data_IF_830839864230
#
_entry.id   IF_830839864230
#
_cell.length_a   1.000
_cell.length_b   1.000
_cell.length_c   1.000
_cell.angle_alpha   90.00
_cell.angle_beta   90.00
_cell.angle_gamma   90.00
#
_symmetry.space_group_name_H-M   'P 1'
#
loop_
_entity.id
_entity.type
_entity.pdbx_description
1 polymer ?
#
# COMPACT_ATOMS: atom_id res chain seq x y z
N UNK A 1 42.18 -22.19 1.55
CA UNK A 1 41.57 -22.13 0.25
C UNK A 1 40.63 -22.67 -0.48
N UNK A 2 39.66 -23.82 -0.11
CA UNK A 2 38.15 -24.43 -0.35
C UNK A 2 37.61 -23.92 -0.27
N UNK A 3 37.28 -23.26 0.60
CA UNK A 3 35.97 -21.86 0.84
C UNK A 3 35.34 -20.74 0.02
N UNK A 4 36.49 -20.47 -0.60
CA UNK A 4 36.29 -19.19 -1.26
C UNK A 4 35.83 -19.59 -3.05
N UNK A 5 36.27 -20.88 -3.23
CA UNK A 5 36.07 -20.72 -5.17
C UNK A 5 34.29 -21.76 -4.99
N UNK A 6 33.97 -21.89 -3.95
CA UNK A 6 32.15 -22.77 -4.00
C UNK A 6 31.69 -20.92 -3.68
N UNK A 7 31.83 -20.53 -3.29
CA UNK A 7 31.30 -18.86 -3.06
C UNK A 7 30.95 -18.47 -4.64
N UNK A 8 32.40 -18.34 -5.18
CA UNK A 8 32.35 -17.87 -6.13
C UNK A 8 31.31 -18.62 -7.36
N UNK A 9 31.31 -19.97 -7.31
CA UNK A 9 30.60 -20.56 -8.10
C UNK A 9 29.44 -20.39 -7.64
N UNK A 10 28.54 -20.11 -6.90
CA UNK A 10 27.20 -20.21 -6.53
C UNK A 10 26.84 -18.49 -6.85
N UNK A 11 27.28 -17.60 -6.77
CA UNK A 11 27.18 -16.54 -7.64
C UNK A 11 26.84 -16.45 -8.96
N UNK A 12 27.74 -16.95 -9.82
CA UNK A 12 27.55 -16.91 -10.75
C UNK A 12 26.49 -17.87 -11.60
N UNK A 13 25.81 -19.35 -10.84
CA UNK A 13 24.88 -19.95 -10.84
C UNK A 13 23.70 -19.30 -10.83
N UNK A 14 23.68 -18.23 -9.70
CA UNK A 14 22.55 -17.07 -9.64
C UNK A 14 22.27 -15.95 -10.31
N UNK A 15 23.37 -15.75 -10.97
CA UNK A 15 23.69 -14.35 -12.46
C UNK A 15 23.31 -15.10 -13.23
N UNK A 16 23.33 -16.56 -14.05
CA UNK A 16 23.19 -16.71 -14.62
C UNK A 16 21.33 -17.45 -14.73
N UNK A 17 20.74 -17.93 -13.77
CA UNK A 17 19.19 -18.12 -13.51
C UNK A 17 18.58 -16.34 -13.48
N UNK A 18 19.25 -15.45 -13.11
CA UNK A 18 18.93 -14.05 -13.17
C UNK A 18 18.62 -13.55 -14.68
N UNK A 19 19.55 -13.80 -15.47
CA UNK A 19 19.75 -13.51 -16.92
C UNK A 19 18.85 -14.30 -17.73
N UNK A 20 18.37 -15.30 -17.76
CA UNK A 20 17.37 -16.54 -17.78
C UNK A 20 15.87 -16.42 -17.97
N UNK A 21 16.18 -15.43 -16.84
CA UNK A 21 14.30 -15.16 -16.73
C UNK A 21 14.26 -13.42 -16.53
N UNK A 22 15.22 -12.45 -17.30
CA UNK A 22 14.74 -11.26 -17.60
C UNK A 22 13.79 -11.53 -18.55
N UNK A 23 12.90 -10.55 -18.72
CA UNK A 23 11.96 -9.88 -19.60
C UNK A 23 12.53 -9.97 -20.76
N UNK A 24 12.14 -10.37 -22.28
CA UNK A 24 13.25 -9.81 -23.32
C UNK A 24 12.42 -8.40 -23.77
N UNK A 25 13.91 -7.35 -23.89
CA UNK A 25 13.06 -6.31 -24.16
C UNK A 25 12.56 -5.72 -25.76
N UNK A 26 11.37 -6.24 -25.62
CA UNK A 26 11.20 -5.88 -26.77
C UNK A 26 10.36 -4.37 -26.96
N UNK A 27 11.26 -3.93 -27.83
CA UNK A 27 11.21 -2.45 -28.61
C UNK A 27 10.21 -1.58 -28.61
N UNK A 28 9.00 -1.53 -27.96
CA UNK A 28 7.59 -1.43 -28.35
C UNK A 28 6.95 -1.01 -26.96
N UNK A 29 7.35 -0.26 -26.54
CA UNK A 29 6.45 1.02 -25.70
C UNK A 29 5.63 0.61 -25.02
N UNK A 30 4.83 -0.35 -24.77
CA UNK A 30 3.34 -0.33 -24.56
C UNK A 30 3.57 -1.22 -22.99
N UNK A 31 3.73 -0.56 -21.73
CA UNK A 31 3.82 -1.33 -20.79
C UNK A 31 2.85 -2.68 -20.64
N UNK A 32 3.02 -3.86 -20.35
CA UNK A 32 2.46 -5.04 -19.81
C UNK A 32 1.62 -4.48 -18.79
N UNK A 33 0.45 -3.84 -18.72
CA UNK A 33 -0.91 -3.83 -18.08
C UNK A 33 -1.50 -4.76 -17.11
N UNK A 34 -1.24 -5.58 -17.25
CA UNK A 34 -1.73 -7.27 -16.87
C UNK A 34 -1.00 -7.44 -15.50
N UNK A 35 -0.52 -6.83 -14.82
CA UNK A 35 -0.37 -7.03 -13.31
C UNK A 35 -1.64 -7.16 -12.26
N UNK A 36 -2.79 -7.08 -12.70
CA UNK A 36 -3.59 -6.42 -12.01
C UNK A 36 -3.66 -5.63 -10.75
N UNK A 37 -2.58 -4.85 -11.03
CA UNK A 37 -2.63 -3.38 -10.24
C UNK A 37 -3.68 -2.73 -10.64
N UNK A 38 -3.46 -1.35 -9.96
CA UNK A 38 -4.50 -0.23 -10.01
C UNK A 38 -3.34 0.75 -10.12
N UNK A 39 -3.12 1.39 -11.76
CA UNK A 39 -2.51 2.97 -11.35
C UNK A 39 -3.03 3.77 -11.51
N UNK A 40 -2.43 5.32 -11.33
CA UNK A 40 -2.86 6.44 -11.39
C UNK A 40 -3.76 6.47 -10.07
N UNK A 41 -2.78 6.11 -8.89
CA UNK A 41 -3.56 6.38 -7.48
C UNK A 41 -2.58 6.39 -6.76
N UNK A 42 -2.46 7.36 -4.99
CA UNK A 42 -1.17 7.06 -4.29
C UNK A 42 -1.33 5.74 -3.66
N UNK A 43 -0.07 5.26 -3.67
CA UNK A 43 0.35 4.64 -2.50
C UNK A 43 1.76 5.22 -1.35
N UNK A 44 1.26 4.59 -0.15
CA UNK A 44 2.38 4.81 0.52
C UNK A 44 3.67 4.08 0.48
N UNK A 45 5.00 4.46 -0.25
CA UNK A 45 6.40 4.01 -0.17
C UNK A 45 6.61 3.65 0.76
N UNK A 46 7.11 4.28 1.79
CA UNK A 46 7.76 4.21 3.15
C UNK A 46 7.46 5.15 3.93
N UNK A 47 7.88 5.05 5.14
CA UNK A 47 7.71 5.64 7.27
C UNK A 47 8.74 6.75 6.35
N UNK A 48 8.15 8.22 6.45
CA UNK A 48 9.29 9.72 6.74
C UNK A 48 10.39 9.60 6.97
N UNK A 49 9.62 9.25 7.91
CA UNK A 49 11.50 9.09 9.07
C UNK A 49 13.20 8.32 8.84
N UNK A 50 12.52 7.56 7.11
CA UNK A 50 13.95 6.49 6.71
C UNK A 50 14.61 7.89 5.83
N UNK A 51 13.81 9.07 5.50
CA UNK A 51 14.54 10.25 4.35
C UNK A 51 14.95 11.19 5.25
N UNK A 52 15.63 10.93 6.47
CA UNK A 52 16.17 12.38 7.53
C UNK A 52 17.13 12.64 6.75
N UNK A 53 17.45 13.66 6.86
CA UNK A 53 18.87 14.43 5.91
C UNK A 53 19.25 14.26 4.54
N UNK A 54 20.30 13.60 4.06
CA UNK A 54 20.51 13.35 3.18
C UNK A 54 20.48 11.80 2.58
N UNK A 55 19.89 10.96 3.81
CA UNK A 55 19.78 9.74 3.59
C UNK A 55 18.86 9.28 2.27
N UNK A 56 19.25 8.16 1.30
CA UNK A 56 18.38 7.61 0.25
C UNK A 56 17.36 6.29 1.15
N UNK A 57 16.15 6.02 0.70
CA UNK A 57 15.78 5.13 1.13
C UNK A 57 15.18 4.28 -0.78
N UNK A 58 14.78 2.69 -0.22
CA UNK A 58 14.44 2.32 -1.86
C UNK A 58 13.15 2.14 -1.30
N UNK A 59 12.37 1.64 -2.05
CA UNK A 59 10.80 1.02 -2.18
C UNK A 59 10.66 0.39 -3.57
N UNK A 60 9.43 -0.96 -3.19
CA UNK A 60 9.04 -1.21 -4.52
C UNK A 60 7.40 -1.13 -4.51
N UNK A 61 7.26 -0.67 -5.48
CA UNK A 61 5.68 -0.19 -5.55
C UNK A 61 4.88 -0.84 -7.18
N UNK A 62 3.97 -1.59 -7.47
CA UNK A 62 3.31 -1.89 -8.18
C UNK A 62 5.02 -2.67 -9.54
N UNK A 63 5.82 -3.48 -8.81
CA UNK A 63 7.32 -3.73 -9.45
C UNK A 63 8.29 -2.73 -9.86
N UNK A 64 7.39 -1.63 -9.52
CA UNK A 64 8.66 -0.36 -10.18
C UNK A 64 9.95 -0.02 -8.75
N UNK A 65 10.69 -0.19 -9.16
CA UNK A 65 12.03 0.31 -7.78
C UNK A 65 11.81 1.73 -8.01
N UNK A 66 12.15 2.07 -6.67
CA UNK A 66 11.82 3.81 -6.15
C UNK A 66 13.30 3.81 -5.77
N UNK A 67 13.74 5.39 -5.59
CA UNK A 67 14.64 5.47 -4.44
C UNK A 67 13.84 6.89 -4.18
N UNK A 68 13.76 6.85 -3.30
CA UNK A 68 13.35 8.26 -2.52
C UNK A 68 14.35 9.14 -1.54
N UNK A 69 14.44 10.35 -1.54
CA UNK A 69 14.95 10.90 -0.51
C UNK A 69 14.69 12.59 -0.09
N UNK A 70 15.36 13.26 0.40
CA UNK A 70 14.78 14.61 0.80
C UNK A 70 15.94 15.60 0.49
N UNK A 71 15.34 16.72 -0.08
CA UNK A 71 16.31 17.97 -0.62
C UNK A 71 16.98 18.88 0.42
N UNK A 72 17.42 19.41 0.21
CA UNK A 72 18.12 20.37 1.36
C UNK A 72 17.63 21.29 1.74
N UNK A 73 16.73 21.42 0.18
CA UNK A 73 15.14 22.87 0.97
C UNK A 73 13.96 21.54 1.84
N UNK A 74 14.36 20.95 1.96
CA UNK A 74 13.46 20.08 2.77
C UNK A 74 11.96 19.08 2.05
N UNK A 75 11.77 19.81 0.49
CA UNK A 75 11.19 18.73 -0.57
C UNK A 75 11.79 17.06 -0.55
N UNK A 76 10.56 16.09 -0.71
CA UNK A 76 10.65 15.08 -0.59
C UNK A 76 10.73 14.72 -2.46
N UNK A 77 11.62 13.68 -2.56
CA UNK A 77 10.80 13.27 -4.06
C UNK A 77 11.47 12.19 -4.50
N UNK A 78 10.94 11.35 -5.24
CA UNK A 78 10.80 9.90 -5.87
C UNK A 78 11.23 9.91 -7.01
N UNK A 79 12.08 8.68 -7.46
CA UNK A 79 12.25 8.66 -8.83
C UNK A 79 12.51 7.29 -8.86
N UNK A 80 12.55 7.06 -10.00
CA UNK A 80 12.85 5.59 -10.36
C UNK A 80 14.22 5.15 -10.48
N UNK A 81 14.80 3.84 -9.73
CA UNK A 81 15.43 3.73 -9.44
C UNK A 81 16.33 2.76 -10.16
N UNK A 82 16.63 3.56 -10.98
CA UNK A 82 17.56 2.72 -12.37
C UNK A 82 18.04 3.78 -13.18
N UNK A 83 19.14 3.98 -13.39
CA UNK A 83 20.07 4.50 -14.05
C UNK A 83 19.62 4.41 -15.77
N UNK A 84 19.10 5.31 -16.68
CA UNK A 84 18.72 5.04 -17.84
C UNK A 84 19.46 4.71 -18.77
N UNK A 85 21.22 4.88 -18.18
CA UNK A 85 22.41 3.97 -19.36
C UNK A 85 22.03 2.68 -19.31
N UNK A 86 22.51 2.15 -17.93
CA UNK A 86 23.33 0.67 -17.84
C UNK A 86 22.10 -0.15 -16.47
N UNK A 87 20.98 0.59 -16.26
CA UNK A 87 19.97 0.16 -15.05
C UNK A 87 20.64 -0.25 -13.92
N UNK A 88 22.02 0.40 -13.47
CA UNK A 88 21.99 -0.06 -12.09
C UNK A 88 21.39 0.94 -11.24
N UNK A 89 20.96 0.49 -10.08
CA UNK A 89 20.05 1.55 -8.79
C UNK A 89 20.89 3.05 -8.81
N UNK A 90 20.22 3.70 -8.70
CA UNK A 90 21.01 5.00 -8.52
C UNK A 90 20.93 5.61 -7.08
N UNK A 91 20.23 4.46 -6.40
CA UNK A 91 20.39 4.77 -4.61
C UNK A 91 21.66 3.92 -4.28
N UNK A 92 22.50 3.82 -4.98
CA UNK A 92 23.83 3.07 -4.81
C UNK A 92 24.39 4.69 -5.67
N UNK A 93 23.92 5.22 -5.77
CA UNK A 93 24.80 6.99 -6.06
C UNK A 93 25.11 7.91 -5.10
N UNK A 94 25.48 8.66 -5.85
CA UNK A 94 25.67 9.87 -4.31
C UNK A 94 24.73 11.27 -5.13
N UNK A 95 24.12 11.51 -3.42
CA UNK A 95 23.05 12.68 -3.40
C UNK A 95 23.63 13.60 -2.93
N UNK A 96 24.02 14.63 -3.05
CA UNK A 96 24.47 16.03 -2.78
C UNK A 96 23.54 17.08 -1.74
N UNK A 97 22.26 16.68 -1.78
CA UNK A 97 21.23 17.59 -1.49
C UNK A 97 20.33 17.98 -2.01
N UNK A 98 20.61 17.47 -3.55
CA UNK A 98 19.55 18.19 -5.06
C UNK A 98 19.61 17.16 -6.14
N UNK A 99 21.13 16.86 -5.95
CA UNK A 99 21.25 15.91 -7.30
C UNK A 99 21.58 14.71 -7.31
N UNK A 100 21.30 13.55 -7.89
CA UNK A 100 21.76 11.76 -7.27
C UNK A 100 22.45 11.75 -9.06
N UNK A 101 23.91 11.41 -8.26
CA UNK A 101 24.94 11.23 -9.28
C UNK A 101 25.01 9.64 -9.75
N UNK A 102 25.08 9.07 -10.26
CA UNK A 102 24.82 7.39 -10.29
C UNK A 102 26.36 6.76 -10.47
N UNK A 103 26.67 6.11 -9.54
CA UNK A 103 27.54 5.43 -8.99
C UNK A 103 28.44 4.70 -10.18
N UNK A 104 28.28 4.58 -11.35
CA UNK A 104 28.84 3.26 -12.29
C UNK A 104 29.46 5.04 -13.59
N UNK A 105 28.91 5.72 -13.59
CA UNK A 105 29.80 6.55 -15.22
C UNK A 105 29.57 8.00 -14.54
N UNK A 106 28.67 8.58 -13.65
CA UNK A 106 29.02 9.81 -13.20
C UNK A 106 27.44 10.72 -13.73
N UNK A 107 26.82 9.68 -14.42
CA UNK A 107 25.61 10.76 -14.95
C UNK A 107 24.51 11.08 -13.66
N UNK A 108 24.33 12.48 -13.64
CA UNK A 108 23.64 13.20 -12.49
C UNK A 108 22.40 13.71 -13.32
N UNK A 109 21.64 13.73 -12.06
CA UNK A 109 20.05 13.54 -12.32
C UNK A 109 19.53 14.65 -11.46
N UNK A 110 18.68 15.70 -11.72
CA UNK A 110 17.70 16.82 -10.76
C UNK A 110 16.92 15.59 -9.62
N UNK A 111 16.90 15.61 -8.66
CA UNK A 111 16.51 14.59 -7.83
C UNK A 111 14.83 14.96 -7.78
N UNK A 112 14.47 16.14 -8.03
CA UNK A 112 13.19 16.68 -8.20
C UNK A 112 12.02 16.30 -9.31
N UNK A 113 12.82 16.22 -10.69
CA UNK A 113 12.25 16.06 -12.20
C UNK A 113 13.01 14.98 -13.16
N UNK A 114 13.85 14.20 -12.16
CA UNK A 114 14.72 13.35 -12.91
C UNK A 114 15.16 13.49 -14.21
N UNK A 115 15.31 14.83 -14.67
CA UNK A 115 16.10 15.10 -15.56
C UNK A 115 17.38 15.07 -15.52
N UNK A 116 17.88 14.25 -16.58
CA UNK A 116 19.52 14.22 -16.60
C UNK A 116 20.10 15.94 -17.10
N UNK A 117 21.32 16.05 -15.77
CA UNK A 117 21.74 17.39 -16.05
C UNK A 117 23.07 17.35 -16.95
N UNK A 118 23.86 16.38 -16.67
CA UNK A 118 25.23 16.08 -16.89
C UNK A 118 25.58 14.57 -17.38
N UNK A 119 26.26 14.12 -18.06
CA UNK A 119 26.95 13.09 -18.62
C UNK A 119 28.47 13.39 -18.41
N UNK A 120 29.25 13.17 -17.88
CA UNK A 120 30.57 13.23 -17.52
C UNK A 120 31.36 13.04 -19.11
N UNK A 121 31.44 11.82 -19.57
CA UNK A 121 31.83 11.17 -20.79
C UNK A 121 31.65 11.90 -22.00
N UNK A 122 30.83 12.77 -22.02
CA UNK A 122 30.70 13.68 -23.29
C UNK A 122 31.31 13.94 -23.45
N UNK A 123 32.00 14.73 -25.21
CA UNK A 123 32.46 15.49 -25.35
C UNK A 123 32.36 16.44 -26.33
N UNK A 124 33.07 17.74 -26.82
CA UNK A 124 32.93 18.90 -27.32
C UNK A 124 32.17 17.79 -29.09
N UNK A 125 32.61 16.84 -29.22
CA UNK A 125 31.38 16.34 -30.73
C UNK A 125 30.29 15.44 -30.37
N UNK A 126 30.04 15.47 -29.07
CA UNK A 126 28.87 14.46 -29.05
C UNK A 126 27.64 15.64 -29.02
N UNK A 127 26.36 15.16 -30.34
CA UNK A 127 25.14 15.49 -30.54
C UNK A 127 24.06 15.21 -29.59
N UNK A 128 24.75 14.19 -28.81
CA UNK A 128 23.18 13.95 -27.64
C UNK A 128 22.71 15.18 -26.91
N UNK A 129 21.55 15.11 -26.78
CA UNK A 129 20.72 15.91 -26.15
C UNK A 129 20.05 15.12 -24.81
N UNK A 130 21.17 16.44 -23.56
CA UNK A 130 21.08 15.89 -22.42
C UNK A 130 19.60 16.23 -21.54
N UNK A 131 18.74 17.04 -21.50
CA UNK A 131 17.76 17.41 -21.32
C UNK A 131 16.15 16.67 -21.70
N UNK A 132 17.03 15.75 -22.99
CA UNK A 132 16.08 14.52 -23.24
C UNK A 132 15.62 13.71 -22.75
N UNK A 133 17.14 13.33 -21.96
CA UNK A 133 17.27 11.90 -20.62
C UNK A 133 16.53 12.37 -19.36
N UNK A 134 15.91 11.03 -19.15
CA UNK A 134 15.14 11.59 -17.40
C UNK A 134 15.24 10.03 -17.26
N UNK A 135 15.72 9.75 -15.47
CA UNK A 135 15.66 8.77 -14.97
C UNK A 135 13.98 8.25 -14.41
N UNK A 136 13.04 9.45 -14.83
CA UNK A 136 11.49 9.16 -14.34
C UNK A 136 11.42 9.45 -12.86
N UNK A 137 10.73 10.07 -12.55
CA UNK A 137 10.10 10.84 -11.66
C UNK A 137 8.70 10.57 -11.22
N UNK A 138 8.52 10.58 -10.00
CA UNK A 138 6.89 10.12 -9.46
C UNK A 138 6.63 11.57 -8.69
N UNK A 139 5.37 11.91 -8.28
CA UNK A 139 4.76 12.90 -7.75
C UNK A 139 4.89 12.22 -6.18
N UNK A 140 5.40 12.76 -5.23
CA UNK A 140 5.56 12.52 -3.96
C UNK A 140 4.71 13.30 -2.86
N UNK A 141 4.36 13.23 -1.80
CA UNK A 141 3.38 14.17 -0.86
C UNK A 141 3.75 13.21 0.64
N UNK A 142 4.29 13.95 1.72
CA UNK A 142 3.99 13.51 3.02
C UNK A 142 2.74 13.73 4.05
N UNK A 143 2.12 12.54 3.77
CA UNK A 143 0.75 12.08 4.90
C UNK A 143 1.00 11.45 5.73
N UNK A 144 0.29 12.03 6.97
CA UNK A 144 0.68 10.65 8.29
C UNK A 144 1.41 9.77 8.50
N UNK A 145 2.65 10.57 8.31
CA UNK A 145 4.23 10.21 8.78
C UNK A 145 4.63 9.22 7.48
N UNK A 146 3.92 8.53 6.35
CA UNK A 146 4.43 8.49 5.21
C UNK A 146 4.99 9.16 4.30
N UNK A 147 5.80 8.84 3.27
CA UNK A 147 5.95 9.37 1.46
C UNK A 147 4.80 8.65 0.99
N UNK A 148 4.24 9.53 0.46
CA UNK A 148 3.05 8.76 -0.70
C UNK A 148 3.84 9.00 -1.87
N UNK A 149 3.62 8.22 -2.96
CA UNK A 149 3.91 8.20 -4.44
C UNK A 149 2.62 7.95 -5.26
N UNK A 150 2.29 9.27 -6.13
CA UNK A 150 1.40 9.07 -7.55
C UNK A 150 2.00 7.67 -8.16
N UNK A 151 1.13 6.72 -8.57
CA UNK A 151 2.03 5.70 -9.45
C UNK A 151 0.95 6.03 -10.78
N UNK A 152 1.53 6.52 -11.59
CA UNK A 152 1.19 6.57 -13.05
C UNK A 152 1.45 5.53 -13.73
N UNK A 153 0.84 5.48 -14.80
CA UNK A 153 0.80 4.11 -15.76
C UNK A 153 2.19 4.38 -16.40
N UNK A 154 3.14 3.16 -16.37
CA UNK A 154 4.72 3.33 -16.70
C UNK A 154 4.59 4.37 -18.72
N UNK A 155 4.93 5.26 -18.37
CA UNK A 155 5.62 5.97 -19.97
C UNK A 155 4.50 6.96 -20.17
N UNK A 156 3.59 7.19 -19.24
CA UNK A 156 2.94 8.40 -19.25
C UNK A 156 2.98 9.50 -18.17
N UNK A 157 2.61 10.43 -18.85
CA UNK A 157 2.70 11.84 -17.92
C UNK A 157 1.67 11.80 -16.46
N UNK A 158 1.75 12.13 -15.21
CA UNK A 158 0.72 12.05 -14.22
C UNK A 158 -0.11 13.32 -14.64
N UNK A 159 -1.78 13.44 -14.55
CA UNK A 159 -2.41 14.68 -14.45
C UNK A 159 -2.12 15.60 -13.99
N UNK A 160 -2.53 17.04 -14.42
CA UNK A 160 -1.83 18.63 -14.07
C UNK A 160 -2.32 18.55 -12.74
N UNK A 161 -3.35 18.27 -12.32
CA UNK A 161 -4.00 18.28 -11.25
C UNK A 161 -4.17 16.63 -10.38
N UNK A 162 -3.08 16.45 -9.65
CA UNK A 162 -3.56 15.17 -8.68
C UNK A 162 -4.37 15.22 -8.04
N UNK A 163 -5.12 13.61 -7.15
CA UNK A 163 -6.21 13.95 -6.25
C UNK A 163 -5.47 13.68 -5.52
N UNK A 164 -6.06 14.49 -4.25
CA UNK A 164 -5.56 14.91 -3.13
C UNK A 164 -5.14 13.51 -2.14
N UNK A 165 -3.79 13.45 -1.17
CA UNK A 165 -3.42 12.21 -0.76
C UNK A 165 -4.31 11.83 0.25
N UNK A 166 -4.25 10.78 0.19
CA UNK A 166 -5.24 9.92 1.46
C UNK A 166 -4.94 10.18 2.54
N UNK A 167 -6.27 10.69 3.44
CA UNK A 167 -5.38 11.43 4.83
C UNK A 167 -6.54 10.51 5.95
N UNK A 168 -5.53 10.36 6.93
CA UNK A 168 -6.05 9.83 8.27
C UNK A 168 -7.16 10.82 8.77
N UNK A 169 -8.80 10.48 9.06
CA UNK A 169 -9.63 11.52 9.62
C UNK A 169 -8.57 11.64 11.34
N UNK A 170 -8.91 12.68 11.85
CA UNK A 170 -8.31 13.45 12.73
C UNK A 170 -9.34 14.84 13.06
N UNK A 171 -9.46 14.27 14.76
CA UNK A 171 -10.82 15.12 15.36
C UNK A 171 -9.86 15.96 16.19
N UNK A 172 -10.86 17.16 16.92
CA UNK A 172 -10.33 18.35 17.59
C UNK A 172 -9.36 18.04 18.97
N UNK A 173 -8.27 18.36 19.48
CA UNK A 173 -8.02 17.62 20.69
C UNK A 173 -6.54 17.49 20.69
N UNK A 174 -5.87 17.04 21.88
CA UNK A 174 -4.68 16.03 21.41
C UNK A 174 -5.06 15.09 21.35
N UNK A 175 -4.35 13.91 20.66
CA UNK A 175 -3.92 13.05 20.35
C UNK A 175 -2.81 11.97 19.88
N UNK A 176 -2.86 10.85 19.82
CA UNK A 176 -2.10 10.04 19.89
C UNK A 176 -1.55 9.12 18.45
N UNK A 177 -0.82 8.72 18.03
CA UNK A 177 -0.92 8.46 16.59
C UNK A 177 0.35 7.07 16.26
N UNK A 178 0.17 6.11 15.95
CA UNK A 178 1.33 4.85 15.54
C UNK A 178 0.92 4.47 14.06
N UNK A 179 2.07 4.32 13.48
CA UNK A 179 2.36 3.31 12.48
C UNK A 179 2.89 1.80 12.65
N UNK A 180 2.03 1.12 12.02
CA UNK A 180 2.93 -0.20 11.60
C UNK A 180 3.02 -0.75 10.27
N UNK A 181 3.60 -1.89 9.78
CA UNK A 181 3.90 -2.00 8.68
C UNK A 181 4.08 -4.14 8.88
N UNK A 182 3.65 -4.53 7.90
CA UNK A 182 3.35 -5.97 7.83
C UNK A 182 3.24 -6.56 6.31
N UNK A 183 4.29 -7.62 5.88
CA UNK A 183 4.36 -7.64 4.67
C UNK A 183 3.61 -9.07 4.54
N UNK A 184 2.74 -9.46 3.45
CA UNK A 184 2.14 -10.53 3.31
C UNK A 184 2.54 -10.89 1.87
N UNK A 185 3.00 -12.35 1.73
CA UNK A 185 3.35 -13.27 0.84
C UNK A 185 2.28 -13.65 0.27
N UNK A 186 1.55 -12.63 -0.34
CA UNK A 186 0.22 -12.69 -2.01
C UNK A 186 0.27 -11.58 -2.37
N UNK A 187 -0.33 -12.34 -3.69
CA UNK A 187 -1.26 -11.28 -4.28
C UNK A 187 -1.65 -9.57 -3.87
N UNK A 188 -1.97 -8.44 -3.95
CA UNK A 188 -2.75 -7.81 -3.50
C UNK A 188 -4.55 -7.90 -3.28
N UNK A 189 -5.08 -8.36 -4.04
CA UNK A 189 -6.41 -8.93 -4.22
C UNK A 189 -6.50 -10.08 -3.09
N UNK A 190 -5.70 -10.73 -2.91
CA UNK A 190 -6.05 -11.17 -1.43
C UNK A 190 -5.68 -10.45 -0.41
N UNK A 191 -4.99 -9.54 -0.08
CA UNK A 191 -4.68 -8.82 0.81
C UNK A 191 -5.61 -8.27 0.76
N UNK A 192 -6.35 -7.45 0.19
CA UNK A 192 -7.55 -6.63 0.10
C UNK A 192 -9.05 -7.20 0.38
N UNK A 193 -9.49 -8.19 0.07
CA UNK A 193 -10.58 -9.37 0.45
C UNK A 193 -10.32 -9.60 2.16
N UNK A 194 -9.24 -9.80 2.55
CA UNK A 194 -8.60 -10.33 3.57
C UNK A 194 -8.73 -9.71 4.82
N UNK A 195 -8.66 -8.07 4.19
CA UNK A 195 -8.69 -6.57 5.24
C UNK A 195 -10.03 -6.82 5.38
N UNK A 196 -11.25 -6.66 4.01
CA UNK A 196 -12.28 -6.54 4.20
C UNK A 196 -13.43 -7.47 4.89
N UNK A 197 -13.16 -8.39 5.03
CA UNK A 197 -13.60 -9.91 5.34
C UNK A 197 -14.21 -9.88 6.76
N UNK A 198 -15.73 -9.67 7.06
CA UNK A 198 -16.03 -9.43 8.50
C UNK A 198 -16.14 -10.72 9.17
N UNK A 199 -16.03 -11.96 8.72
CA UNK A 199 -16.34 -12.95 9.50
C UNK A 199 -15.13 -13.81 10.09
N UNK A 200 -13.75 -13.65 9.32
CA UNK A 200 -12.59 -14.02 9.94
C UNK A 200 -12.09 -13.90 11.43
N UNK A 201 -12.90 -12.71 11.83
CA UNK A 201 -12.68 -12.54 13.18
C UNK A 201 -12.37 -13.24 14.75
N UNK A 202 -13.43 -14.27 14.75
CA UNK A 202 -13.43 -15.16 15.52
C UNK A 202 -12.64 -16.15 15.37
N UNK A 203 -12.06 -16.52 14.06
CA UNK A 203 -11.07 -17.25 13.52
C UNK A 203 -9.93 -17.19 13.55
N UNK A 204 -9.43 -16.08 13.31
CA UNK A 204 -7.85 -15.49 12.63
C UNK A 204 -7.60 -14.87 14.21
N UNK A 205 -8.25 -14.38 14.52
CA UNK A 205 -7.92 -12.83 15.89
C UNK A 205 -8.77 -13.28 16.99
N UNK A 206 -8.09 -14.61 17.17
CA UNK A 206 -9.04 -15.18 18.60
C UNK A 206 -7.77 -14.83 19.68
N UNK A 207 -8.97 -14.65 20.92
CA UNK A 207 -7.46 -14.28 21.97
C UNK A 207 -8.73 -13.64 23.09
N UNK A 208 -8.60 -13.93 24.57
CA UNK A 208 -9.41 -13.70 25.81
C UNK A 208 -9.85 -12.33 25.39
N UNK A 209 -9.26 -11.32 25.38
CA UNK A 209 -9.89 -9.75 25.24
C UNK A 209 -10.24 -9.44 23.75
N UNK A 210 -10.85 -10.14 23.24
CA UNK A 210 -11.15 -10.07 21.74
C UNK A 210 -12.25 -10.82 21.67
N UNK A 211 -12.28 -11.73 20.53
CA UNK A 211 -13.51 -12.73 20.37
C UNK A 211 -13.11 -14.28 20.32
N UNK A 212 -13.98 -15.13 20.73
CA UNK A 212 -13.78 -16.53 20.39
C UNK A 212 -14.70 -17.02 19.58
N UNK A 213 -14.64 -18.41 19.51
CA UNK A 213 -15.73 -18.96 18.42
C UNK A 213 -16.58 -19.40 19.29
N UNK A 214 -16.99 -19.39 20.48
CA UNK A 214 -18.08 -19.28 21.08
C UNK A 214 -18.93 -18.10 21.50
N UNK A 215 -18.45 -16.73 21.00
CA UNK A 215 -18.45 -15.64 20.70
C UNK A 215 -19.22 -15.24 19.48
N UNK A 216 -19.37 -16.55 18.57
CA UNK A 216 -20.17 -16.38 17.16
C UNK A 216 -21.72 -16.47 17.49
N UNK A 217 -22.14 -15.29 16.60
CA UNK A 217 -23.55 -14.97 16.50
C UNK A 217 -23.64 -14.38 15.25
N UNK A 218 -25.27 -14.28 15.02
CA UNK A 218 -25.86 -13.61 13.61
C UNK A 218 -25.64 -12.02 13.57
N UNK A 219 -24.91 -11.50 12.38
CA UNK A 219 -25.14 -10.12 12.25
C UNK A 219 -25.47 -9.77 11.51
N UNK A 220 -26.39 -8.40 11.24
CA UNK A 220 -27.29 -7.98 9.78
C UNK A 220 -26.44 -6.39 10.39
N UNK A 221 -25.77 -5.94 9.03
CA UNK A 221 -24.99 -4.65 9.16
C UNK A 221 -25.28 -3.79 7.78
N UNK A 222 -25.58 -2.63 7.89
CA UNK A 222 -25.93 -1.90 6.18
C UNK A 222 -24.56 -1.32 5.68
N UNK A 223 -24.59 -1.99 4.12
CA UNK A 223 -23.61 -1.12 3.42
C UNK A 223 -24.15 0.28 2.41
N UNK A 224 -23.64 1.11 2.19
CA UNK A 224 -24.18 1.90 1.27
C UNK A 224 -23.13 2.47 0.06
N UNK A 225 -23.44 2.80 -0.70
CA UNK A 225 -22.39 3.03 -2.13
C UNK A 225 -21.42 4.31 -1.53
N UNK A 226 -20.36 4.46 -1.58
CA UNK A 226 -19.60 5.29 -1.81
C UNK A 226 -18.70 5.87 -2.97
N UNK A 227 -18.25 6.95 -3.62
CA UNK A 227 -17.56 7.27 -4.68
C UNK A 227 -16.25 6.59 -4.80
N UNK A 228 -16.31 5.74 -5.72
CA UNK A 228 -15.15 4.54 -5.93
C UNK A 228 -14.85 3.79 -4.64
N UNK A 229 -16.15 3.18 -4.07
CA UNK A 229 -15.73 2.48 -2.96
C UNK A 229 -17.46 2.32 -2.49
N UNK A 230 -17.27 1.65 -1.00
CA UNK A 230 -18.44 1.48 -0.15
C UNK A 230 -18.57 1.79 1.42
N UNK A 231 -19.09 1.98 2.02
CA UNK A 231 -19.42 2.13 3.77
C UNK A 231 -20.27 0.83 4.18
N UNK A 232 -19.62 0.31 5.38
CA UNK A 232 -20.39 -0.33 6.73
C UNK A 232 -21.13 1.12 7.02
N UNK A 233 -22.06 1.39 7.11
CA UNK A 233 -22.46 2.39 7.67
C UNK A 233 -22.53 2.86 9.10
N UNK A 234 -22.81 3.46 9.72
CA UNK A 234 -22.61 4.11 11.15
C UNK A 234 -23.65 2.91 12.00
N UNK A 235 -22.64 1.82 13.07
CA UNK A 235 -23.58 0.71 13.69
C UNK A 235 -22.71 0.84 14.88
N UNK A 236 -23.63 0.57 16.08
CA UNK A 236 -22.77 -0.44 16.96
C UNK A 236 -21.64 -1.52 16.73
N UNK A 237 -20.81 -1.80 17.31
CA UNK A 237 -19.93 -2.63 17.23
C UNK A 237 -20.52 -4.00 17.87
N UNK A 238 -19.70 -4.90 17.54
CA UNK A 238 -20.25 -6.50 18.31
C UNK A 238 -20.23 -6.00 19.94
N UNK A 239 -21.23 -6.49 20.71
CA UNK A 239 -21.54 -6.52 22.27
C UNK A 239 -20.01 -6.92 22.82
N UNK A 240 -19.65 -8.18 21.91
CA UNK A 240 -19.03 -9.25 22.66
C UNK A 240 -17.25 -8.52 22.84
N UNK A 241 -17.06 -7.72 22.33
CA UNK A 241 -15.55 -7.09 22.23
C UNK A 241 -15.43 -5.78 23.46
N UNK A 242 -14.20 -6.69 24.28
CA UNK A 242 -14.01 -6.17 25.43
C UNK A 242 -13.39 -4.55 25.16
N UNK A 243 -12.68 -4.24 24.73
CA UNK A 243 -12.61 -3.13 24.52
C UNK A 243 -13.67 -1.85 24.19
N UNK A 244 -14.67 -1.85 23.64
CA UNK A 244 -16.04 -1.83 23.13
C UNK A 244 -17.28 -1.30 24.02
N UNK A 245 -17.06 -2.55 24.72
CA UNK A 245 -18.00 -2.27 25.98
C UNK A 245 -17.07 -1.41 27.58
N UNK A 246 -15.57 -1.73 26.89
CA UNK A 246 -14.91 -0.91 27.97
C UNK A 246 -15.06 0.87 28.01
N UNK A 247 -14.78 0.95 26.81
CA UNK A 247 -15.08 2.22 26.65
C UNK A 247 -16.55 2.81 26.46
N UNK A 248 -17.61 2.35 26.26
CA UNK A 248 -19.14 2.63 26.59
C UNK A 248 -19.38 2.80 27.67
N UNK A 249 -18.68 1.94 28.52
CA UNK A 249 -18.67 1.64 30.05
C UNK A 249 -17.88 2.89 30.37
N UNK A 250 -16.88 3.93 30.37
CA UNK A 250 -16.07 4.89 30.63
C UNK A 250 -16.98 6.53 30.36
N UNK A 251 -17.60 6.04 28.72
CA UNK A 251 -18.60 7.37 28.47
C UNK A 251 -19.45 7.16 28.85
N UNK A 252 -20.54 6.26 29.66
CA UNK A 252 -21.91 6.21 29.48
C UNK A 252 -22.63 6.05 28.19
N UNK A 253 -22.18 6.48 26.83
CA UNK A 253 -22.38 6.42 25.50
C UNK A 253 -22.47 5.58 24.48
N UNK A 254 -23.41 5.57 23.92
CA UNK A 254 -22.96 4.02 22.78
C UNK A 254 -21.64 4.56 21.87
N UNK A 255 -20.82 3.02 21.39
CA UNK A 255 -19.85 3.78 20.67
C UNK A 255 -20.64 3.24 19.37
N UNK A 256 -20.13 4.17 18.34
CA UNK A 256 -20.14 4.19 16.73
C UNK A 256 -19.22 4.06 15.75
N UNK A 257 -19.51 3.32 15.47
CA UNK A 257 -18.16 2.45 14.61
C UNK A 257 -18.38 2.62 12.84
N UNK A 258 -17.84 3.34 11.79
CA UNK A 258 -18.46 3.86 10.59
C UNK A 258 -16.69 2.97 9.71
N UNK A 259 -17.16 1.91 8.87
CA UNK A 259 -15.64 1.68 8.15
C UNK A 259 -16.03 2.03 6.48
N UNK A 260 -15.47 2.53 5.73
CA UNK A 260 -15.21 3.01 4.47
C UNK A 260 -13.88 1.66 3.83
N UNK A 261 -14.27 1.58 2.96
CA UNK A 261 -13.45 0.73 1.57
C UNK A 261 -13.25 1.51 0.42
N UNK A 262 -11.89 2.69 -0.06
CA UNK A 262 -12.41 3.06 -1.42
C UNK A 262 -10.98 2.47 -2.08
N UNK A 263 -11.36 2.61 -3.35
CA UNK A 263 -10.09 1.93 -4.18
C UNK A 263 -9.28 3.21 -4.26
N UNK A 264 -8.00 2.63 -4.57
CA UNK A 264 -7.49 1.04 -5.07
C UNK A 264 -7.48 0.16 -4.04
N UNK A 265 -7.33 0.96 -2.34
CA UNK A 265 -6.30 -0.43 -1.58
C UNK A 265 -7.19 0.41 0.03
N UNK A 266 -7.47 1.36 -0.03
CA UNK A 266 -7.99 1.46 1.60
C UNK A 266 -9.30 1.44 2.28
N UNK A 267 -8.77 0.98 3.28
CA UNK A 267 -9.75 0.64 4.43
C UNK A 267 -9.89 1.45 6.16
N UNK A 268 -10.47 2.42 5.83
CA UNK A 268 -10.50 3.42 7.22
C UNK A 268 -11.54 2.79 7.92
N UNK A 269 -11.55 3.33 9.52
CA UNK A 269 -12.17 2.77 10.42
C UNK A 269 -12.36 3.97 11.47
N UNK A 270 -13.57 4.65 11.72
CA UNK A 270 -13.83 5.56 12.73
C UNK A 270 -14.84 5.03 14.17
N UNK A 271 -14.32 5.01 15.35
CA UNK A 271 -15.22 4.54 16.29
C UNK A 271 -15.03 6.05 17.18
N UNK A 272 -16.18 6.18 17.44
CA UNK A 272 -16.46 7.26 18.36
C UNK A 272 -17.84 7.01 19.65
N UNK A 273 -17.49 7.53 20.66
CA UNK A 273 -18.04 7.48 21.73
C UNK A 273 -17.52 9.17 22.74
N UNK A 274 -19.09 9.48 22.54
CA UNK A 274 -18.90 11.05 23.43
C UNK A 274 -17.80 11.46 22.50
N UNK A 275 -16.61 12.02 23.40
CA UNK A 275 -15.62 13.07 23.12
C UNK A 275 -14.48 12.06 23.02
N UNK A 276 -14.75 10.63 23.07
CA UNK A 276 -13.83 9.76 22.83
C UNK A 276 -14.00 9.33 21.28
N UNK A 277 -12.77 9.13 20.66
CA UNK A 277 -11.90 8.89 19.21
C UNK A 277 -11.29 7.69 19.13
N UNK A 278 -11.35 6.82 17.78
CA UNK A 278 -10.51 5.75 17.19
C UNK A 278 -10.50 6.01 15.99
N UNK A 279 -9.55 6.43 15.49
CA UNK A 279 -9.41 6.29 14.35
C UNK A 279 -8.70 5.36 13.18
N UNK A 280 -8.23 4.73 12.43
CA UNK A 280 -7.74 3.80 11.69
C UNK A 280 -7.48 4.23 10.15
N UNK A 281 -6.54 4.00 9.47
CA UNK A 281 -6.34 3.44 8.06
C UNK A 281 -5.16 2.21 7.88
N UNK A 282 -5.76 1.18 6.78
CA UNK A 282 -5.08 0.10 6.62
C UNK A 282 -4.93 0.39 5.15
N UNK A 283 -3.98 0.32 4.63
CA UNK A 283 -4.04 0.34 2.92
C UNK A 283 -2.56 -0.92 2.41
N UNK A 284 -3.74 -1.96 1.97
CA UNK A 284 -2.97 -2.64 1.59
C UNK A 284 -2.25 -2.47 -0.04
N UNK A 285 -0.47 -2.39 0.26
CA UNK A 285 -0.08 -1.34 -1.02
C UNK A 285 0.59 -2.56 -1.80
N UNK A 286 0.75 -3.03 -3.10
CA UNK A 286 1.45 -4.00 -4.26
C UNK A 286 2.82 -3.44 -4.18
N UNK A 287 3.71 -4.77 -4.08
CA UNK A 287 4.88 -4.39 -3.68
C UNK A 287 5.28 -5.08 -5.14
N UNK A 288 5.06 -6.55 -5.46
CA UNK A 288 5.14 -7.25 -6.53
C UNK A 288 4.35 -8.24 -6.76
N UNK A 289 4.03 -9.23 -7.51
CA UNK A 289 2.72 -10.08 -8.17
C UNK A 289 2.39 -10.65 -6.83
N UNK A 290 3.53 -11.16 -6.17
CA UNK A 290 3.36 -12.80 -5.07
C UNK A 290 3.48 -11.90 -3.86
N UNK A 291 3.42 -10.53 -3.65
CA UNK A 291 3.81 -9.46 -2.16
C UNK A 291 3.33 -8.54 -2.66
N UNK A 292 2.19 -8.10 -1.15
CA UNK A 292 1.60 -7.04 -0.53
C UNK A 292 2.02 -6.40 0.79
N UNK A 293 2.04 -4.91 0.97
CA UNK A 293 2.31 -4.75 2.81
C UNK A 293 0.69 -4.45 2.66
N UNK A 294 0.64 -4.34 4.29
CA UNK A 294 -0.15 -3.79 4.95
C UNK A 294 0.66 -2.61 5.69
N UNK A 295 0.04 -1.38 5.49
CA UNK A 295 0.23 0.19 6.04
C UNK A 295 -1.02 0.78 6.97
N UNK A 296 -0.39 0.38 7.98
CA UNK A 296 -1.72 0.88 8.79
C UNK A 296 -1.21 1.94 9.68
N UNK A 297 -2.05 2.89 9.82
CA UNK A 297 -2.05 4.09 10.56
C UNK A 297 -2.83 4.13 11.49
N UNK A 298 -3.17 4.46 13.11
CA UNK A 298 -4.11 5.04 13.82
C UNK A 298 -3.91 6.29 14.49
N UNK A 299 -4.76 6.46 14.82
CA UNK A 299 -4.61 8.22 15.92
C UNK A 299 -5.91 7.66 16.69
N UNK A 300 -5.75 8.58 17.96
CA UNK A 300 -6.74 8.35 19.26
C UNK A 300 -6.85 9.15 20.42
N UNK A 301 -7.76 9.63 20.97
CA UNK A 301 -7.53 10.27 22.10
C UNK A 301 -7.99 9.54 23.43
N UNK A 302 -8.13 8.06 23.49
CA UNK A 302 -8.31 7.03 24.74
C UNK A 302 -7.14 7.14 25.22
N UNK A 303 -7.33 7.33 26.70
CA UNK A 303 -6.24 6.91 27.67
C UNK A 303 -5.60 5.78 27.00
N UNK A 304 -5.23 5.10 26.17
CA UNK A 304 -3.92 4.00 25.45
C UNK A 304 -3.00 4.78 25.63
N UNK A 305 -1.85 4.19 25.95
CA UNK A 305 -0.54 4.32 25.98
C UNK A 305 -0.13 3.67 24.58
N UNK A 306 0.84 4.64 23.64
CA UNK A 306 0.81 4.29 22.02
C UNK A 306 1.93 2.49 21.98
N UNK A 307 2.33 2.61 23.09
CA UNK A 307 3.34 1.47 23.41
C UNK A 307 2.02 -0.18 23.63
N UNK A 308 1.28 0.24 24.34
CA UNK A 308 0.25 -0.89 24.53
C UNK A 308 -0.88 -1.03 23.66
N UNK A 309 -0.96 0.30 22.58
CA UNK A 309 -1.49 0.15 21.61
C UNK A 309 -1.19 -1.12 20.30
N UNK A 310 0.37 -0.58 20.15
CA UNK A 310 1.52 -1.04 19.47
C UNK A 310 1.51 -2.85 19.78
N UNK A 311 1.36 -2.97 20.82
CA UNK A 311 1.63 -4.72 20.83
C UNK A 311 -0.08 -5.25 20.52
N UNK A 312 -0.78 -4.58 20.98
CA UNK A 312 -1.67 -5.50 20.48
C UNK A 312 -2.20 -5.19 18.81
N UNK A 313 -2.02 -4.27 18.28
CA UNK A 313 -1.97 -4.11 16.64
C UNK A 313 -1.32 -5.02 16.16
N UNK A 314 -0.14 -5.70 16.72
CA UNK A 314 0.96 -5.92 16.13
C UNK A 314 0.84 -7.41 16.42
N UNK A 315 -0.06 -7.83 16.88
CA UNK A 315 -0.70 -8.96 17.38
C UNK A 315 -1.64 -9.52 16.01
N UNK A 316 -2.10 -8.68 16.03
CA UNK A 316 -3.64 -8.95 14.88
C UNK A 316 -2.88 -8.94 13.26
N UNK A 317 -1.76 -7.78 13.46
CA UNK A 317 -1.11 -8.30 11.90
C UNK A 317 -0.12 -9.52 11.71
N UNK A 318 0.12 -9.86 12.47
CA UNK A 318 1.05 -10.81 12.27
C UNK A 318 -0.22 -12.03 12.35
N UNK A 319 -1.30 -12.36 13.31
CA UNK A 319 -2.36 -13.08 12.81
C UNK A 319 -2.51 -13.48 11.56
N UNK A 320 -2.59 -11.95 10.66
CA UNK A 320 -3.47 -11.99 9.09
C UNK A 320 -1.67 -12.28 8.51
N UNK A 321 -0.65 -12.05 8.91
CA UNK A 321 0.23 -12.70 7.99
C UNK A 321 0.17 -14.13 8.20
N UNK A 322 0.08 -14.65 9.16
CA UNK A 322 0.62 -15.97 9.34
C UNK A 322 -0.83 -16.80 8.35
N UNK A 323 -2.33 -15.73 8.29
CA UNK A 323 -2.97 -16.70 7.62
C UNK A 323 -2.98 -16.58 6.19
N UNK A 324 -2.32 -15.41 5.50
CA UNK A 324 -1.79 -14.67 4.42
C UNK A 324 -0.65 -15.94 3.94
N UNK A 325 0.24 -16.55 4.84
CA UNK A 325 1.21 -17.40 4.53
C UNK A 325 0.67 -18.76 4.38
N UNK A 326 -0.27 -18.85 5.08
CA UNK A 326 -0.77 -20.51 4.81
C UNK A 326 -1.52 -20.51 3.43
N UNK A 327 -2.74 -19.37 3.18
CA UNK A 327 -3.34 -19.32 2.00
C UNK A 327 -2.31 -19.37 1.25
N UNK A 328 -1.44 -18.51 0.83
CA UNK A 328 -0.55 -18.77 -0.45
C UNK A 328 0.34 -19.97 -0.49
N UNK A 329 0.32 -21.03 0.45
CA UNK A 329 0.70 -22.31 0.30
C UNK A 329 -0.54 -23.09 -0.15
N UNK A 330 -1.79 -22.83 -0.48
CA UNK A 330 -2.41 -23.45 -1.01
C UNK A 330 -3.00 -22.94 -1.98
N UNK A 331 -2.68 -21.55 -2.50
CA UNK A 331 -2.76 -21.15 -4.05
C UNK A 331 -1.70 -21.66 -4.72
N UNK A 332 -0.60 -22.25 -4.16
CA UNK A 332 0.27 -22.85 -5.11
C UNK A 332 0.06 -23.95 -6.18
N UNK A 333 -1.30 -24.58 -5.73
CA UNK A 333 -2.17 -25.89 -6.38
C UNK A 333 -2.87 -25.24 -7.16
N UNK A 334 -3.57 -24.29 -7.75
CA UNK A 334 -4.16 -23.18 -7.99
C UNK A 334 -5.75 -23.87 -7.60
N UNK A 335 -6.34 -23.88 -6.49
CA UNK A 335 -7.52 -24.50 -6.18
C UNK A 335 -8.13 -23.57 -6.89
N UNK A 336 -9.93 -24.14 -7.20
CA UNK A 336 -10.76 -23.39 -7.59
C UNK A 336 -11.30 -22.73 -5.91
N UNK A 337 -11.31 -21.13 -6.42
CA UNK A 337 -11.77 -20.24 -4.86
C UNK A 337 -13.53 -20.51 -5.12
N UNK A 338 -13.92 -19.73 -4.27
CA UNK A 338 -15.36 -19.89 -4.01
C UNK A 338 -15.53 -18.72 -3.13
N UNK A 339 -16.47 -17.23 -3.60
CA UNK A 339 -16.87 -15.94 -2.33
C UNK A 339 -18.59 -16.61 -2.69
N UNK A 340 -19.08 -16.71 -1.28
CA UNK A 340 -20.47 -16.69 -0.79
C UNK A 340 -21.00 -15.90 -0.74
N UNK A 341 -21.99 -15.61 -0.64
CA UNK A 341 -23.00 -14.71 -0.35
C UNK A 341 -22.75 -13.69 1.13
N UNK A 342 -22.98 -12.49 1.36
CA UNK A 342 -23.18 -11.69 2.49
C UNK A 342 -21.64 -11.41 2.64
N UNK A 343 -21.31 -12.64 3.61
CA UNK A 343 -19.99 -12.86 3.95
C UNK A 343 -19.34 -12.35 3.23
N UNK A 344 -19.02 -12.98 1.76
CA UNK A 344 -18.31 -12.20 0.33
C UNK A 344 -18.67 -11.51 0.07
N UNK A 345 -19.86 -10.44 0.13
CA UNK A 345 -20.07 -9.71 -0.73
C UNK A 345 -19.14 -8.27 -0.97
N UNK A 346 -18.46 -7.88 0.01
CA UNK A 346 -17.60 -7.02 0.50
C UNK A 346 -16.46 -6.86 -1.09
N UNK A 347 -16.05 -8.57 -1.15
CA UNK A 347 -15.31 -9.20 -1.92
C UNK A 347 -15.41 -9.07 -3.38
N UNK A 348 -16.58 -9.02 -3.58
CA UNK A 348 -17.43 -9.75 -4.99
C UNK A 348 -17.61 -7.86 -5.54
N UNK A 349 -18.24 -7.13 -4.67
CA UNK A 349 -17.77 -5.13 -4.88
C UNK A 349 -16.53 -4.85 -5.25
N UNK A 350 -15.44 -5.40 -4.12
CA UNK A 350 -14.12 -4.92 -4.70
C UNK A 350 -14.05 -5.33 -6.18
N UNK A 351 -14.04 -6.51 -6.78
CA UNK A 351 -13.55 -6.87 -7.92
C UNK A 351 -14.28 -6.81 -8.78
N UNK A 352 -15.83 -5.94 -8.73
CA UNK A 352 -16.62 -5.56 -9.67
C UNK A 352 -16.09 -4.02 -9.82
N UNK A 353 -15.98 -2.93 -8.87
CA UNK A 353 -15.67 -1.85 -8.52
C UNK A 353 -14.25 -1.69 -9.71
N UNK A 354 -13.29 -2.93 -9.52
CA UNK A 354 -11.61 -2.59 -9.93
C UNK A 354 -12.16 -2.57 -11.12
N UNK A 355 -12.45 -3.74 -11.59
CA UNK A 355 -12.76 -4.52 -13.32
C UNK A 355 -14.00 -3.37 -13.79
N UNK A 356 -14.63 -2.48 -13.31
CA UNK A 356 -15.76 -1.05 -13.87
C UNK A 356 -14.80 -0.03 -13.84
N UNK A 357 -13.56 0.06 -13.03
CA UNK A 357 -12.75 0.97 -13.10
C UNK A 357 -11.97 0.65 -14.18
N UNK A 358 -11.43 -0.33 -14.23
CA UNK A 358 -10.56 -0.47 -15.51
C UNK A 358 -11.26 -0.11 -16.82
N UNK A 359 -12.60 -0.88 -17.27
CA UNK A 359 -13.53 -0.43 -18.40
C UNK A 359 -14.11 0.69 -18.30
N UNK A 360 -13.87 1.80 -17.55
CA UNK A 360 -14.24 3.23 -17.28
C UNK A 360 -12.96 3.70 -18.17
N UNK A 361 -11.53 3.91 -17.90
CA UNK A 361 -10.62 4.27 -18.17
C UNK A 361 -10.69 4.03 -19.61
N UNK A 362 -10.59 2.63 -19.55
CA UNK A 362 -10.47 2.07 -21.07
C UNK A 362 -11.60 2.69 -22.02
N UNK A 363 -13.06 3.11 -21.95
CA UNK A 363 -13.70 3.28 -22.59
C UNK A 363 -13.96 5.33 -22.82
N UNK A 364 -13.65 5.37 -21.22
CA UNK A 364 -14.04 7.05 -21.02
C UNK A 364 -15.47 6.89 -20.39
N UNK A 365 -16.13 6.21 -20.30
CA UNK A 365 -17.26 6.36 -19.56
C UNK A 365 -17.37 6.27 -18.49
N UNK A 366 -18.25 6.85 -17.64
CA UNK A 366 -18.13 7.44 -16.32
C UNK A 366 -18.09 5.26 -14.84
N UNK A 367 -17.25 5.50 -14.06
CA UNK A 367 -17.51 4.40 -13.40
C UNK A 367 -18.92 3.80 -13.06
N UNK A 368 -19.15 2.43 -13.20
CA UNK A 368 -20.54 2.20 -12.93
C UNK A 368 -20.20 1.56 -11.31
N UNK A 369 -20.88 1.91 -10.52
CA UNK A 369 -21.35 1.78 -9.15
C UNK A 369 -21.73 -0.34 -9.03
N UNK A 370 -21.48 -1.15 -8.41
CA UNK A 370 -21.98 -2.36 -8.17
C UNK A 370 -23.23 -2.25 -7.40
N UNK A 371 -23.23 -1.22 -6.40
CA UNK A 371 -24.46 -0.91 -5.66
C UNK A 371 -25.13 0.20 -6.36
N UNK A 372 -26.49 -0.39 -6.25
CA UNK A 372 -27.28 0.84 -6.66
C UNK A 372 -27.63 1.37 -5.54
N UNK A 373 -27.89 0.85 -4.51
CA UNK A 373 -27.95 1.50 -3.41
C UNK A 373 -27.72 0.82 -2.15
N UNK A 374 -28.48 1.13 -0.94
CA UNK A 374 -28.05 0.65 0.75
C UNK A 374 -28.27 -0.46 0.42
N UNK A 375 -27.78 -1.75 1.29
CA UNK A 375 -28.00 -3.06 1.12
C UNK A 375 -27.65 -3.55 2.54
N UNK A 376 -28.46 -4.92 3.53
CA UNK A 376 -27.96 -5.32 4.34
C UNK A 376 -27.28 -6.41 4.40
N UNK A 377 -26.63 -6.68 4.94
CA UNK A 377 -26.19 -7.84 4.85
C UNK A 377 -25.78 -8.90 5.85
N UNK A 378 -25.71 -9.98 5.69
CA UNK A 378 -26.04 -10.60 6.89
C UNK A 378 -24.94 -12.01 7.33
N UNK A 379 -24.10 -12.41 7.96
CA UNK A 379 -22.91 -13.16 8.33
C UNK A 379 -23.50 -13.69 9.61
N UNK A 380 -22.54 -14.73 10.19
CA UNK A 380 -22.14 -15.41 11.51
C UNK A 380 -20.74 -15.13 11.86
N UNK A 381 -20.65 -13.99 12.91
CA UNK A 381 -18.78 -13.91 13.44
C UNK A 381 -18.87 -13.42 14.54
#
# INVERSE_FOLDING_TARGET
MARGQARVKSMSEAARKATENAPEIRGDGAPQTDTGFLWDFWYPAIPSRRIRGRNLATAMLLEVPLVLGRTSEGKTFAMRDSCPHRGIPLSYGHFDGKNLECSYHGWEFDACSGQCLAIPSLTSHDKLKVERISAGHFPCEERDGYVWVYMNVPGTRPPERLPAVPELEKFNGRYKMTRLECELPSHIDHGIIGLMDPAHGPFVHQSWFWRTKASIHEKAKQFEPIPNGFRMSPHQPSSNSAPYKLLAKFTGETVTTTIDFVLPNLRTEVDRSGKLWFSSRATVTPVRRDLCRIDFVAAWNLPVPVSIFRVFAGIFLRQDQQTMIRQAEGLKHNPRLMLIDDADRPAKWYFALKQNLIESRRTGKPLAHPMEGPVTLRWRS
#
